data_IF_616365607767
#
_entry.id   IF_616365607767
#
_cell.length_a   1.000
_cell.length_b   1.000
_cell.length_c   1.000
_cell.angle_alpha   90.00
_cell.angle_beta   90.00
_cell.angle_gamma   90.00
#
_symmetry.space_group_name_H-M   'P 1'
#
loop_
_entity.id
_entity.type
_entity.pdbx_description
1 polymer ?
#
# COMPACT_ATOMS: atom_id res chain seq x y z
N UNK A 1 -36.52 28.13 -28.28
CA UNK A 1 -34.79 28.03 -28.12
C UNK A 1 -34.22 26.97 -27.56
N UNK A 2 -34.49 25.98 -28.59
CA UNK A 2 -33.87 24.48 -27.70
C UNK A 2 -32.41 24.75 -27.53
N UNK A 3 -31.73 24.20 -26.39
CA UNK A 3 -30.85 24.07 -26.36
C UNK A 3 -30.55 22.60 -26.46
N UNK A 4 -29.63 22.38 -27.73
CA UNK A 4 -29.04 21.60 -28.58
C UNK A 4 -27.50 21.18 -27.75
N UNK A 5 -27.94 20.48 -26.56
CA UNK A 5 -26.78 19.77 -25.85
C UNK A 5 -25.76 19.14 -26.84
N UNK A 6 -24.69 20.05 -27.36
CA UNK A 6 -23.50 19.40 -28.13
C UNK A 6 -23.04 18.40 -26.98
N UNK A 7 -22.86 16.71 -27.38
CA UNK A 7 -21.99 15.79 -27.16
C UNK A 7 -20.70 16.39 -26.17
N UNK A 8 -19.96 17.75 -26.71
CA UNK A 8 -18.92 17.57 -26.91
C UNK A 8 -18.77 18.88 -24.89
N UNK A 9 -20.13 19.27 -24.89
CA UNK A 9 -20.57 19.94 -23.41
C UNK A 9 -20.14 19.06 -22.41
N UNK A 10 -20.44 17.87 -22.46
CA UNK A 10 -20.67 16.49 -21.43
C UNK A 10 -19.23 16.52 -21.07
N UNK A 11 -18.53 16.56 -22.06
CA UNK A 11 -16.73 15.63 -21.93
C UNK A 11 -16.07 17.49 -20.72
N UNK A 12 -16.97 18.42 -21.17
CA UNK A 12 -15.96 19.67 -20.17
C UNK A 12 -16.53 19.82 -19.14
N UNK A 13 -17.59 19.16 -18.51
CA UNK A 13 -18.82 18.93 -17.55
C UNK A 13 -17.96 17.88 -16.74
N UNK A 14 -18.21 16.78 -17.12
CA UNK A 14 -18.26 15.33 -16.70
C UNK A 14 -16.65 14.81 -15.96
N UNK A 15 -15.96 15.63 -17.18
CA UNK A 15 -14.42 15.01 -16.47
C UNK A 15 -14.16 16.28 -15.58
N UNK A 16 -13.70 16.97 -15.80
CA UNK A 16 -13.34 17.48 -14.33
C UNK A 16 -14.11 17.83 -13.15
N UNK A 17 -15.36 17.07 -12.92
CA UNK A 17 -15.68 17.11 -12.20
C UNK A 17 -15.66 15.58 -11.25
N UNK A 18 -15.65 14.72 -12.54
CA UNK A 18 -15.35 13.16 -11.65
C UNK A 18 -13.46 13.60 -11.37
N UNK A 19 -12.82 14.27 -12.07
CA UNK A 19 -11.61 14.53 -11.64
C UNK A 19 -11.62 15.14 -9.68
N UNK A 20 -12.01 15.96 -9.83
CA UNK A 20 -12.52 16.92 -8.86
C UNK A 20 -13.05 16.20 -7.43
N UNK A 21 -14.12 14.76 -7.48
CA UNK A 21 -14.47 14.02 -6.86
C UNK A 21 -13.54 13.20 -6.24
N UNK A 22 -12.63 12.65 -7.21
CA UNK A 22 -11.43 11.92 -7.04
C UNK A 22 -10.42 12.49 -6.02
N UNK A 23 -9.90 13.64 -6.43
CA UNK A 23 -9.12 14.74 -6.06
C UNK A 23 -9.74 15.13 -4.34
N UNK A 24 -10.61 15.45 -4.63
CA UNK A 24 -11.32 16.49 -2.95
C UNK A 24 -11.60 14.86 -1.98
N UNK A 25 -11.56 14.01 -2.34
CA UNK A 25 -11.49 12.76 -1.87
C UNK A 25 -10.27 12.41 -1.04
N UNK A 26 -9.14 12.99 -1.88
CA UNK A 26 -7.96 12.22 -1.14
C UNK A 26 -7.61 12.96 -0.86
N UNK A 27 -7.23 14.26 -0.58
CA UNK A 27 -7.90 15.39 0.11
C UNK A 27 -8.26 15.32 1.64
N UNK A 28 -9.43 15.22 1.28
CA UNK A 28 -9.88 14.85 2.59
C UNK A 28 -9.39 13.57 3.62
N UNK A 29 -9.01 12.19 2.52
CA UNK A 29 -8.25 11.17 3.06
C UNK A 29 -6.57 11.47 3.78
N UNK A 30 -5.97 12.68 3.21
CA UNK A 30 -5.43 13.31 3.72
C UNK A 30 -5.16 13.99 5.00
N UNK A 31 -6.25 14.98 5.15
CA UNK A 31 -6.78 15.51 6.04
C UNK A 31 -6.97 14.36 6.97
N UNK A 32 -7.74 13.84 6.79
CA UNK A 32 -8.05 12.30 7.97
C UNK A 32 -6.56 11.74 8.73
N UNK A 33 -5.92 11.13 7.75
CA UNK A 33 -4.90 10.83 8.29
C UNK A 33 -3.93 11.68 9.19
N UNK A 34 -3.45 12.90 8.64
CA UNK A 34 -2.94 13.81 9.35
C UNK A 34 -3.30 13.97 10.86
N UNK A 35 -4.81 14.24 10.83
CA UNK A 35 -5.43 14.81 11.60
C UNK A 35 -5.98 13.78 12.93
N UNK A 36 -6.33 13.00 12.74
CA UNK A 36 -6.57 11.54 13.10
C UNK A 36 -6.60 9.98 12.60
N UNK A 37 -5.47 9.78 12.30
CA UNK A 37 -4.42 8.44 12.19
C UNK A 37 -5.74 7.56 12.79
N UNK A 38 -6.29 7.06 13.63
CA UNK A 38 -7.20 6.15 14.66
C UNK A 38 -8.28 5.57 13.81
N UNK A 39 -8.78 6.54 13.15
CA UNK A 39 -10.00 6.32 12.26
C UNK A 39 -10.26 5.89 10.99
N UNK A 40 -8.45 5.74 10.33
CA UNK A 40 -8.29 5.41 8.82
C UNK A 40 -7.67 3.94 8.94
N UNK A 41 -7.99 3.41 8.46
CA UNK A 41 -7.11 2.11 8.43
C UNK A 41 -5.37 2.00 7.69
N UNK A 42 -5.44 3.17 7.46
CA UNK A 42 -3.74 2.93 7.39
C UNK A 42 -3.20 3.37 8.51
N UNK A 43 -3.89 4.00 9.54
CA UNK A 43 -3.47 3.95 11.12
C UNK A 43 -3.64 3.18 11.76
N UNK A 44 -4.86 1.91 11.40
CA UNK A 44 -4.99 0.72 12.01
C UNK A 44 -3.96 -0.07 11.55
N UNK A 45 -3.61 0.03 9.96
CA UNK A 45 -2.74 -0.89 9.61
C UNK A 45 -1.02 -0.74 10.22
N UNK A 46 -0.87 0.84 10.51
CA UNK A 46 0.63 1.53 11.24
C UNK A 46 0.60 0.76 12.16
N UNK A 47 -0.23 1.03 13.22
CA UNK A 47 -0.64 0.44 14.57
C UNK A 47 -0.29 -1.03 14.62
N UNK A 48 -0.80 -2.13 14.16
CA UNK A 48 -0.41 -3.64 13.80
C UNK A 48 1.08 -3.59 13.43
N UNK A 49 1.21 -2.93 12.23
CA UNK A 49 2.67 -3.59 12.12
C UNK A 49 4.03 -2.68 13.29
N UNK A 50 3.84 -1.76 13.38
CA UNK A 50 4.83 -1.45 14.97
C UNK A 50 4.53 -2.32 16.02
N UNK A 51 3.51 -2.94 16.38
CA UNK A 51 3.18 -3.72 17.14
C UNK A 51 3.70 -5.49 16.57
N UNK A 52 3.99 -5.54 15.37
CA UNK A 52 4.07 -6.74 14.99
C UNK A 52 5.76 -6.56 15.15
N UNK A 53 6.37 -5.72 14.19
CA UNK A 53 8.13 -5.86 14.64
C UNK A 53 8.12 -5.76 15.88
N UNK A 54 7.56 -4.88 16.69
CA UNK A 54 7.96 -4.98 18.12
C UNK A 54 8.17 -6.33 18.57
N UNK A 55 7.63 -7.46 18.46
CA UNK A 55 6.98 -8.68 19.04
C UNK A 55 8.31 -9.26 18.29
N UNK A 56 8.17 -8.99 16.80
CA UNK A 56 9.56 -9.94 15.98
C UNK A 56 10.76 -9.52 16.50
N UNK A 57 10.79 -9.12 16.94
CA UNK A 57 12.15 -8.60 17.11
C UNK A 57 12.35 -8.79 18.93
N UNK A 58 11.77 -9.68 20.02
CA UNK A 58 12.06 -10.34 20.51
C UNK A 58 12.44 -11.66 20.03
N UNK A 59 12.10 -12.44 19.24
CA UNK A 59 11.81 -13.41 18.39
C UNK A 59 13.82 -13.95 18.18
N UNK A 60 14.48 -14.72 18.45
CA UNK A 60 15.97 -15.11 18.28
C UNK A 60 15.90 -15.25 16.79
N UNK A 61 16.89 -14.57 16.15
CA UNK A 61 17.45 -14.80 14.62
C UNK A 61 17.06 -15.77 14.10
N UNK A 62 17.16 -16.77 14.68
CA UNK A 62 17.28 -18.43 13.50
C UNK A 62 15.59 -18.62 13.61
N UNK A 63 15.02 -18.38 14.83
CA UNK A 63 13.82 -18.37 14.45
C UNK A 63 12.56 -17.40 13.62
N UNK A 64 13.04 -16.27 13.39
CA UNK A 64 12.48 -15.32 12.91
C UNK A 64 12.00 -15.39 11.10
N UNK A 65 11.72 -17.06 10.95
CA UNK A 65 11.56 -17.14 9.51
C UNK A 65 10.59 -17.16 8.58
N UNK A 66 9.10 -16.78 9.94
CA UNK A 66 7.85 -16.78 9.87
C UNK A 66 7.86 -15.23 9.28
N UNK A 67 8.68 -14.75 10.18
CA UNK A 67 8.47 -13.21 9.47
C UNK A 67 9.09 -12.35 8.55
N UNK A 68 10.51 -13.35 7.67
CA UNK A 68 10.77 -13.08 6.70
C UNK A 68 10.08 -13.67 5.96
N UNK A 69 9.60 -14.86 5.82
CA UNK A 69 7.96 -15.17 4.99
C UNK A 69 7.36 -14.08 4.27
N UNK A 70 6.77 -13.66 5.69
CA UNK A 70 5.71 -12.44 5.12
C UNK A 70 6.10 -11.24 4.51
N UNK A 71 7.64 -10.83 5.01
CA UNK A 71 8.30 -9.53 4.16
C UNK A 71 8.90 -10.07 2.59
N UNK A 72 9.41 -11.35 2.37
CA UNK A 72 9.92 -11.53 1.26
C UNK A 72 8.30 -12.13 -0.36
N UNK A 73 7.26 -12.34 0.65
CA UNK A 73 5.95 -12.51 -0.12
C UNK A 73 5.55 -11.34 -0.44
N UNK A 74 5.35 -10.31 -0.03
CA UNK A 74 5.51 -9.13 -0.18
C UNK A 74 6.39 -8.12 -1.06
N UNK A 75 7.73 -8.71 -0.87
CA UNK A 75 8.18 -7.78 -1.81
C UNK A 75 8.44 -8.80 -3.32
N UNK A 76 7.80 -10.24 -3.17
CA UNK A 76 7.17 -10.98 -4.45
C UNK A 76 6.37 -9.96 -5.16
N UNK A 77 4.82 -9.62 -3.94
CA UNK A 77 3.66 -9.10 -4.86
C UNK A 77 3.86 -8.07 -5.28
N UNK A 78 4.85 -7.00 -4.42
CA UNK A 78 5.39 -5.42 -4.98
C UNK A 78 5.88 -5.41 -6.47
N UNK A 79 6.57 -6.75 -6.43
CA UNK A 79 7.28 -6.77 -7.78
C UNK A 79 6.78 -7.36 -9.06
N UNK A 80 5.75 -8.19 -9.10
CA UNK A 80 4.83 -8.54 -9.66
C UNK A 80 3.73 -7.44 -10.17
N UNK A 81 3.24 -6.34 -9.30
CA UNK A 81 2.48 -5.40 -9.28
C UNK A 81 3.76 -3.98 -9.92
N UNK A 82 4.80 -4.17 -9.81
CA UNK A 82 5.46 -3.62 -10.78
C UNK A 82 5.74 -3.85 -12.08
N UNK A 83 6.08 -5.06 -12.33
CA UNK A 83 5.64 -5.52 -13.70
C UNK A 83 4.51 -5.47 -14.48
N UNK A 84 3.55 -5.83 -13.80
CA UNK A 84 2.45 -4.96 -14.48
C UNK A 84 2.17 -3.49 -14.64
N UNK A 85 2.70 -3.04 -14.02
CA UNK A 85 2.25 -1.86 -14.35
C UNK A 85 3.54 -0.83 -15.25
N UNK A 86 4.90 -1.52 -15.46
CA UNK A 86 5.92 -1.57 -16.49
C UNK A 86 4.57 -1.85 -17.54
N UNK A 87 4.40 -3.03 -18.19
CA UNK A 87 3.79 -3.83 -19.30
C UNK A 87 2.58 -3.01 -19.67
N UNK A 88 1.90 -2.49 -18.61
CA UNK A 88 0.93 -1.71 -19.21
C UNK A 88 0.88 -0.27 -19.52
N UNK A 89 2.07 0.43 -19.40
CA UNK A 89 2.88 0.88 -19.73
C UNK A 89 3.54 1.18 -20.70
N UNK A 90 4.23 0.15 -21.12
CA UNK A 90 5.12 -0.01 -22.45
C UNK A 90 3.64 -0.52 -23.29
N UNK A 91 2.40 -1.46 -23.68
CA UNK A 91 1.36 -1.59 -23.88
C UNK A 91 1.00 -0.32 -24.70
N UNK A 92 0.46 0.57 -23.49
CA UNK A 92 -0.07 2.09 -23.94
C UNK A 92 1.14 3.19 -24.54
N UNK A 93 1.92 2.73 -24.47
CA UNK A 93 3.27 4.37 -25.08
C UNK A 93 3.50 3.16 -26.33
N UNK A 94 3.19 2.77 -27.15
CA UNK A 94 3.40 1.49 -27.96
C UNK A 94 2.19 1.89 -29.25
N UNK A 95 0.98 1.69 -28.48
CA UNK A 95 -0.37 2.40 -28.75
C UNK A 95 -0.38 3.77 -29.14
N UNK A 96 0.26 4.50 -28.38
CA UNK A 96 0.04 6.25 -28.40
C UNK A 96 1.22 6.19 -29.42
N UNK A 97 2.75 5.57 -29.84
CA UNK A 97 3.63 5.35 -31.12
C UNK A 97 2.85 4.84 -32.37
N UNK A 98 2.38 3.79 -32.31
CA UNK A 98 1.84 3.57 -33.72
C UNK A 98 0.31 4.27 -34.17
N UNK A 99 0.87 5.72 -34.62
CA UNK A 99 0.02 6.66 -35.33
C UNK A 99 -0.60 6.16 -36.72
N UNK A 100 -0.67 5.22 -36.83
CA UNK A 100 -1.64 4.55 -38.20
C UNK A 100 -2.47 3.50 -37.63
N UNK A 101 -3.77 4.54 -38.28
CA UNK A 101 -5.07 4.24 -38.41
C UNK A 101 -5.82 3.00 -37.27
N UNK A 102 -5.73 4.05 -36.50
CA UNK A 102 -7.19 3.92 -35.17
C UNK A 102 -8.26 2.73 -36.02
N UNK A 103 -7.87 1.75 -35.52
CA UNK A 103 -9.00 0.67 -36.12
C UNK A 103 -10.28 0.59 -35.61
N UNK A 104 -10.24 1.12 -33.94
CA UNK A 104 -11.29 1.31 -32.62
C UNK A 104 -11.96 2.31 -33.01
N UNK A 105 -11.68 3.31 -33.46
CA UNK A 105 -11.94 5.12 -32.94
C UNK A 105 -13.55 5.56 -33.38
N UNK A 106 -14.07 4.85 -34.85
CA UNK A 106 -15.34 5.07 -34.95
C UNK A 106 -16.66 4.47 -34.45
N UNK A 107 -16.60 3.16 -33.84
CA UNK A 107 -17.78 3.03 -32.74
C UNK A 107 -17.83 3.02 -31.80
N UNK A 108 -17.47 2.99 -30.76
CA UNK A 108 -17.03 2.88 -29.19
C UNK A 108 -16.53 4.04 -28.72
N UNK A 109 -16.20 5.17 -29.22
CA UNK A 109 -15.65 5.93 -28.17
C UNK A 109 -16.71 7.26 -28.06
N UNK A 110 -17.34 7.23 -26.95
CA UNK A 110 -18.18 8.49 -26.84
C UNK A 110 -17.39 9.54 -26.48
N UNK A 111 -17.34 10.87 -26.95
CA UNK A 111 -16.76 12.30 -26.58
C UNK A 111 -15.67 12.74 -28.30
N UNK A 112 -15.19 14.17 -27.25
CA UNK A 112 -14.64 14.72 -28.44
C UNK A 112 -13.57 13.77 -28.92
N UNK A 113 -13.14 13.52 -29.90
CA UNK A 113 -12.45 12.59 -30.72
C UNK A 113 -11.19 13.16 -31.84
N UNK A 114 -11.10 14.19 -31.27
CA UNK A 114 -9.93 15.00 -31.78
C UNK A 114 -8.59 14.71 -30.72
N UNK A 115 -7.46 14.31 -31.94
CA UNK A 115 -6.44 13.31 -32.16
C UNK A 115 -5.42 14.00 -31.22
N UNK A 116 -5.52 15.19 -30.62
CA UNK A 116 -4.45 15.90 -29.28
C UNK A 116 -5.90 15.50 -28.29
N UNK A 117 -6.68 15.45 -27.59
CA UNK A 117 -7.45 14.88 -26.72
C UNK A 117 -6.72 13.05 -26.38
N UNK A 118 -6.81 12.72 -27.48
CA UNK A 118 -6.87 10.82 -27.32
C UNK A 118 -5.32 11.03 -26.43
N UNK A 119 -4.23 11.66 -27.43
CA UNK A 119 -2.83 11.69 -26.69
C UNK A 119 -2.80 12.07 -24.76
N UNK A 120 -3.38 13.12 -24.59
CA UNK A 120 -3.44 13.45 -23.58
C UNK A 120 -4.28 12.62 -22.65
N UNK A 121 -5.23 11.63 -22.82
CA UNK A 121 -5.65 10.57 -22.37
C UNK A 121 -4.99 9.53 -21.78
N UNK A 122 -3.97 9.25 -23.06
CA UNK A 122 -3.28 8.36 -23.18
C UNK A 122 -2.21 8.52 -22.79
N UNK A 123 -1.55 9.73 -22.85
CA UNK A 123 -0.14 10.19 -21.91
C UNK A 123 -0.41 10.18 -20.27
N UNK A 124 -1.56 10.58 -20.09
CA UNK A 124 -2.13 11.21 -18.43
C UNK A 124 -2.03 9.62 -17.79
N UNK A 125 -2.68 8.70 -18.53
CA UNK A 125 -2.95 7.22 -18.05
C UNK A 125 -1.54 6.86 -18.16
N UNK A 126 -0.84 6.56 -18.85
CA UNK A 126 0.76 6.37 -18.98
C UNK A 126 1.39 6.67 -17.55
N UNK A 127 1.23 8.54 -17.40
CA UNK A 127 2.01 8.68 -15.81
C UNK A 127 1.52 7.86 -14.61
N UNK A 128 0.29 8.17 -14.60
CA UNK A 128 -0.14 6.88 -13.27
C UNK A 128 0.51 5.66 -13.06
N UNK A 129 0.38 4.66 -14.46
CA UNK A 129 1.07 3.50 -14.45
C UNK A 129 2.74 3.67 -13.81
N UNK A 130 3.43 4.65 -14.30
CA UNK A 130 4.77 5.08 -14.02
C UNK A 130 5.48 5.40 -12.82
N UNK A 131 4.01 6.11 -11.91
CA UNK A 131 4.19 6.58 -10.62
C UNK A 131 3.51 4.94 -9.78
N UNK A 132 2.58 4.34 -10.58
CA UNK A 132 2.46 2.83 -9.61
C UNK A 132 3.65 1.94 -9.58
N UNK A 133 4.43 2.24 -10.88
CA UNK A 133 5.74 0.94 -11.15
C UNK A 133 6.44 1.84 -10.05
N UNK A 134 7.01 3.25 -10.10
CA UNK A 134 7.97 3.62 -8.66
C UNK A 134 8.04 3.33 -7.70
N UNK A 135 6.07 3.80 -7.48
CA UNK A 135 5.83 3.23 -6.11
C UNK A 135 6.06 2.13 -5.84
N UNK A 136 5.72 0.81 -6.32
CA UNK A 136 6.29 -0.15 -5.88
C UNK A 136 7.54 -0.68 -6.10
N UNK A 137 8.48 -0.41 -7.11
CA UNK A 137 9.80 -0.33 -6.94
C UNK A 137 10.40 -0.22 -5.26
N UNK A 138 9.90 1.02 -5.15
CA UNK A 138 10.17 1.82 -3.31
C UNK A 138 10.31 0.68 -2.40
N UNK A 139 9.10 0.39 -2.68
CA UNK A 139 8.24 -0.66 -1.76
C UNK A 139 8.72 -1.93 -1.63
N UNK A 140 9.64 -2.74 -2.79
CA UNK A 140 10.21 -3.63 -2.27
C UNK A 140 11.64 -3.20 -1.96
N UNK A 141 12.28 -2.10 -2.31
CA UNK A 141 13.80 -1.97 -2.01
C UNK A 141 13.34 -1.39 -0.20
N UNK A 142 12.43 -1.09 0.19
CA UNK A 142 12.02 -0.27 1.35
C UNK A 142 12.41 -1.81 2.22
N UNK A 143 11.07 -2.74 1.89
CA UNK A 143 10.97 -4.21 2.33
C UNK A 143 12.18 -5.28 2.09
N UNK A 144 13.24 -5.63 0.94
CA UNK A 144 14.31 -5.50 1.07
C UNK A 144 15.56 -5.25 2.09
N UNK A 145 15.66 -3.85 2.23
CA UNK A 145 16.17 -3.12 3.71
C UNK A 145 15.53 -3.69 5.09
N UNK A 146 14.52 -3.78 5.44
CA UNK A 146 13.83 -4.65 6.51
C UNK A 146 14.27 -5.85 6.52
N UNK A 147 14.15 -6.97 5.75
CA UNK A 147 14.64 -8.48 5.36
C UNK A 147 16.32 -7.91 5.99
N UNK A 148 16.85 -7.41 5.53
CA UNK A 148 18.16 -7.48 6.07
C UNK A 148 18.49 -6.72 7.72
N UNK A 149 17.78 -6.16 7.86
CA UNK A 149 17.62 -6.03 9.63
C UNK A 149 17.15 -6.54 10.25
N UNK A 150 16.14 -7.77 9.89
CA UNK A 150 15.45 -8.59 10.60
C UNK A 150 16.61 -9.87 11.00
N UNK A 151 17.24 -10.13 9.47
CA UNK A 151 18.12 -11.25 9.64
C UNK A 151 19.47 -10.58 10.04
N UNK A 152 20.06 -9.97 10.63
CA UNK A 152 21.53 -9.06 10.52
C UNK A 152 22.05 -9.96 12.12
N UNK A 153 22.93 -11.16 11.74
CA UNK A 153 23.34 -11.43 12.65
C UNK A 153 24.33 -11.02 14.05
N UNK A 154 24.10 -10.85 15.10
CA UNK A 154 25.25 -10.49 16.28
C UNK A 154 25.55 -8.87 16.42
N UNK A 155 24.44 -8.92 16.20
CA UNK A 155 23.75 -6.74 15.89
C UNK A 155 22.35 -6.58 16.69
N UNK A 156 22.77 -6.09 17.90
CA UNK A 156 21.74 -5.48 18.42
C UNK A 156 20.58 -4.08 17.53
N UNK A 157 20.33 -4.61 16.63
CA UNK A 157 19.49 -3.67 15.89
C UNK A 157 18.15 -3.20 16.89
N UNK A 158 18.10 -1.57 16.56
CA UNK A 158 16.59 -1.46 17.37
C UNK A 158 15.50 -1.73 16.73
N UNK A 159 14.58 -1.86 17.38
CA UNK A 159 13.31 -2.34 16.79
C UNK A 159 12.84 -1.05 15.91
N UNK A 160 12.95 0.12 15.89
CA UNK A 160 12.52 1.66 15.57
C UNK A 160 13.33 1.48 14.14
N UNK A 161 14.23 0.66 13.79
CA UNK A 161 14.86 0.77 12.32
C UNK A 161 14.26 -0.36 11.41
N UNK A 162 13.43 -1.33 12.20
CA UNK A 162 12.82 -2.35 11.32
C UNK A 162 11.43 -1.50 10.84
N UNK A 163 11.00 -1.16 12.24
CA UNK A 163 9.79 -0.48 11.85
C UNK A 163 10.30 0.67 10.82
N UNK A 164 10.68 1.38 10.85
CA UNK A 164 10.64 2.91 9.75
C UNK A 164 10.30 2.37 8.28
N UNK A 165 11.75 0.98 8.30
CA UNK A 165 11.18 0.40 7.12
C UNK A 165 10.77 -0.83 6.53
N UNK A 166 9.77 -0.94 7.29
CA UNK A 166 8.18 -1.46 7.63
C UNK A 166 7.31 -0.56 6.83
N UNK A 167 7.13 0.46 7.55
CA UNK A 167 6.17 1.60 7.31
C UNK A 167 6.36 2.30 6.35
N UNK A 168 7.71 2.81 5.93
CA UNK A 168 8.28 3.64 4.46
C UNK A 168 7.63 2.73 3.43
N UNK A 169 7.84 1.20 3.64
CA UNK A 169 7.46 0.34 2.28
C UNK A 169 6.03 0.07 2.71
N UNK A 170 4.97 0.26 3.43
CA UNK A 170 4.00 0.14 3.02
C UNK A 170 3.51 1.34 2.86
N UNK A 171 4.01 2.64 2.95
CA UNK A 171 3.34 3.34 2.73
C UNK A 171 3.58 3.85 1.05
N UNK A 172 4.91 3.47 0.68
CA UNK A 172 4.93 3.21 -1.23
C UNK A 172 3.69 2.40 -1.63
N UNK A 173 3.93 1.30 -1.09
CA UNK A 173 2.58 0.15 -1.46
C UNK A 173 1.42 1.14 -1.46
N UNK A 174 1.10 1.75 -0.16
CA UNK A 174 -0.42 2.17 -0.28
C UNK A 174 -0.38 3.29 -1.62
N UNK A 175 0.43 4.16 -1.78
CA UNK A 175 0.66 5.11 -2.92
C UNK A 175 0.20 4.73 -4.36
N UNK A 176 1.11 3.39 -4.38
CA UNK A 176 1.15 2.34 -5.90
C UNK A 176 -0.05 2.26 -6.02
N UNK A 177 -0.69 1.60 -5.12
CA UNK A 177 -2.23 1.29 -5.23
C UNK A 177 -3.21 2.28 -5.48
N UNK A 178 -3.48 3.29 -5.02
CA UNK A 178 -4.02 4.91 -5.35
C UNK A 178 -3.82 4.86 -6.48
N UNK A 179 -2.43 5.36 -7.24
CA UNK A 179 -1.75 5.56 -8.89
C UNK A 179 -2.47 4.43 -9.25
N UNK A 180 -3.22 3.04 -8.93
CA UNK A 180 -3.25 2.17 -9.80
C UNK A 180 -5.20 2.33 -10.33
N UNK A 181 -5.83 2.46 -9.12
CA UNK A 181 -7.09 3.22 -8.58
C UNK A 181 -7.44 4.01 -9.76
N UNK A 182 -6.71 5.49 -9.76
CA UNK A 182 -6.83 6.44 -10.27
C UNK A 182 -6.67 5.95 -11.88
N UNK A 183 -5.66 5.26 -12.56
CA UNK A 183 -5.17 4.97 -13.20
C UNK A 183 -6.74 4.26 -14.12
N UNK A 184 -6.81 2.94 -13.30
CA UNK A 184 -8.27 2.72 -13.62
C UNK A 184 -9.27 3.65 -13.92
N UNK A 185 -9.96 4.35 -13.49
CA UNK A 185 -10.71 5.95 -13.79
C UNK A 185 -10.38 6.07 -14.94
N UNK A 186 -9.04 6.50 -15.22
CA UNK A 186 -8.41 7.17 -16.38
C UNK A 186 -8.75 6.47 -17.94
N UNK A 187 -8.78 4.87 -17.50
CA UNK A 187 -8.69 3.79 -18.40
C UNK A 187 -9.94 3.53 -19.02
N UNK A 188 -10.64 4.01 -18.24
CA UNK A 188 -12.55 4.30 -18.41
C UNK A 188 -12.75 5.54 -19.61
N UNK A 189 -11.65 6.85 -19.05
CA UNK A 189 -11.97 7.57 -19.91
C UNK A 189 -11.70 7.56 -21.46
N UNK A 190 -10.77 6.65 -21.70
CA UNK A 190 -10.72 6.26 -22.99
C UNK A 190 -11.97 5.80 -23.86
N UNK A 191 -12.64 5.36 -22.99
CA UNK A 191 -14.46 4.57 -23.72
C UNK A 191 -15.30 5.95 -23.98
N UNK A 192 -15.25 7.14 -22.36
CA UNK A 192 -15.58 8.45 -22.75
C UNK A 192 -15.70 8.76 -21.57
N UNK A 193 -16.66 10.40 -21.59
CA UNK A 193 -17.10 10.95 -20.06
C UNK A 193 -17.54 9.91 -19.33
N UNK A 194 -18.44 9.38 -19.77
CA UNK A 194 -19.98 9.16 -18.87
C UNK A 194 -18.96 7.72 -17.78
N UNK A 195 -18.19 6.81 -18.60
CA UNK A 195 -17.73 5.75 -18.15
C UNK A 195 -16.84 6.27 -16.64
N UNK A 196 -15.98 7.22 -17.50
CA UNK A 196 -15.27 7.96 -16.68
C UNK A 196 -15.97 8.41 -14.79
N UNK A 197 -16.81 8.92 -15.38
CA UNK A 197 -17.68 9.95 -14.00
C UNK A 197 -18.16 8.86 -13.12
N UNK A 198 -19.04 7.83 -13.84
CA UNK A 198 -18.95 6.74 -13.15
C UNK A 198 -18.45 6.35 -12.44
N UNK A 199 -17.20 5.81 -12.89
CA UNK A 199 -16.38 5.02 -12.20
C UNK A 199 -15.13 5.66 -11.16
N UNK A 200 -15.12 7.38 -11.28
CA UNK A 200 -14.78 8.25 -10.24
C UNK A 200 -15.79 8.15 -9.23
N UNK A 201 -17.34 8.01 -9.06
CA UNK A 201 -17.74 7.71 -8.30
C UNK A 201 -17.93 6.39 -7.34
N UNK A 202 -18.10 5.53 -8.46
CA UNK A 202 -17.85 4.32 -7.46
C UNK A 202 -16.14 4.01 -7.03
N UNK A 203 -15.40 4.58 -7.71
CA UNK A 203 -14.04 4.66 -6.89
C UNK A 203 -14.15 4.93 -5.55
N UNK A 204 -14.69 6.16 -5.24
CA UNK A 204 -14.37 7.30 -4.35
C UNK A 204 -15.61 6.14 -3.16
N UNK A 205 -16.25 5.51 -3.43
CA UNK A 205 -17.26 4.77 -2.72
C UNK A 205 -16.87 3.33 -2.37
N UNK A 206 -16.10 2.83 -3.13
CA UNK A 206 -15.35 1.59 -3.20
C UNK A 206 -14.16 2.20 -2.23
N UNK A 207 -12.95 3.43 -1.83
CA UNK A 207 -12.01 4.02 -1.44
C UNK A 207 -13.01 4.07 0.28
N UNK A 208 -13.49 4.56 -0.23
CA UNK A 208 -14.51 5.15 1.38
C UNK A 208 -14.98 3.80 2.31
N UNK A 209 -14.84 2.48 1.33
CA UNK A 209 -15.66 1.74 2.52
C UNK A 209 -13.77 0.91 2.87
N UNK A 210 -12.60 1.15 1.96
CA UNK A 210 -11.58 0.56 2.28
C UNK A 210 -10.91 1.49 3.66
N UNK A 211 -11.27 2.51 3.16
CA UNK A 211 -10.17 3.72 4.24
C UNK A 211 -11.05 3.82 5.43
N UNK A 212 -12.37 3.70 5.76
CA UNK A 212 -13.21 3.70 6.97
C UNK A 212 -13.05 2.53 8.02
N UNK A 213 -12.24 2.64 8.66
CA UNK A 213 -12.32 1.64 9.71
C UNK A 213 -12.63 2.29 11.27
N UNK A 214 -14.27 1.69 11.62
CA UNK A 214 -14.62 2.27 12.92
C UNK A 214 -14.52 1.49 14.33
N UNK A 215 -13.78 0.27 13.82
CA UNK A 215 -12.95 -1.08 15.09
C UNK A 215 -12.31 0.18 16.17
N UNK A 216 -12.40 0.32 17.41
CA UNK A 216 -11.21 0.61 17.91
C UNK A 216 -9.89 -0.26 17.97
N UNK A 217 -8.92 0.76 18.01
CA UNK A 217 -7.79 0.08 18.08
C UNK A 217 -7.14 -1.19 19.26
N UNK A 218 -6.61 -1.81 18.59
CA UNK A 218 -6.53 -3.58 19.12
C UNK A 218 -5.67 -3.36 20.20
N UNK A 219 -5.64 -2.98 21.58
CA UNK A 219 -4.18 -3.18 22.67
C UNK A 219 -3.56 -4.10 22.56
N UNK A 220 -2.54 -4.42 21.68
CA UNK A 220 -1.58 -5.62 21.83
C UNK A 220 -0.98 -5.50 23.29
N UNK A 221 -1.46 -6.32 23.99
CA UNK A 221 -0.62 -6.70 25.17
C UNK A 221 0.76 -6.23 25.17
N UNK A 222 0.96 -5.35 26.21
CA UNK A 222 2.76 -4.97 26.80
C UNK A 222 3.63 -5.61 26.23
N UNK A 223 4.71 -5.25 26.08
CA UNK A 223 5.63 -6.54 25.82
C UNK A 223 6.62 -6.88 27.36
N UNK A 224 6.80 -7.56 27.85
CA UNK A 224 7.44 -7.71 29.38
C UNK A 224 8.54 -7.05 28.79
N UNK A 225 8.80 -5.88 29.58
CA UNK A 225 10.64 -5.30 29.89
C UNK A 225 11.55 -6.48 29.77
N UNK A 226 12.51 -5.90 28.93
CA UNK A 226 14.22 -7.21 29.16
C UNK A 226 14.37 -7.30 30.29
N UNK A 227 14.48 -6.43 31.27
CA UNK A 227 14.90 -6.47 32.52
C UNK A 227 13.78 -7.29 33.62
N UNK A 228 12.39 -7.04 33.57
CA UNK A 228 11.43 -8.56 34.27
C UNK A 228 11.37 -9.64 33.62
N UNK A 229 11.72 -9.98 32.07
CA UNK A 229 12.02 -11.09 31.68
C UNK A 229 13.51 -11.93 32.23
N UNK A 230 14.75 -11.09 32.29
CA UNK A 230 15.96 -11.34 33.15
C UNK A 230 15.73 -11.67 34.68
N UNK A 231 15.21 -10.86 35.11
CA UNK A 231 14.34 -11.23 36.82
C UNK A 231 13.57 -12.91 36.92
N UNK A 232 13.03 -13.06 36.01
CA UNK A 232 12.00 -14.21 36.20
C UNK A 232 13.04 -15.23 35.35
N UNK A 233 13.61 -15.14 34.43
CA UNK A 233 14.91 -16.28 34.19
C UNK A 233 15.80 -16.47 35.30
N UNK A 234 16.30 -15.32 35.79
CA UNK A 234 17.07 -16.05 37.32
C UNK A 234 16.48 -16.37 38.19
N UNK A 235 15.16 -16.15 38.48
CA UNK A 235 14.38 -16.56 39.58
C UNK A 235 14.27 -17.62 39.57
N UNK A 236 13.85 -18.03 38.19
CA UNK A 236 13.56 -19.46 37.59
C UNK A 236 14.56 -20.54 38.22
N UNK A 237 16.19 -19.84 37.88
CA UNK A 237 17.13 -20.62 37.95
C UNK A 237 17.73 -21.02 38.87
N UNK A 238 17.47 -19.97 40.16
CA UNK A 238 17.20 -20.09 41.80
C UNK A 238 16.63 -21.10 42.36
N UNK A 239 15.47 -21.18 42.02
CA UNK A 239 14.33 -21.99 42.36
C UNK A 239 15.07 -23.30 41.75
N UNK A 240 15.36 -23.65 40.38
CA UNK A 240 16.14 -24.78 40.12
C UNK A 240 17.28 -25.69 40.75
N UNK A 241 17.94 -24.70 41.15
CA UNK A 241 19.29 -25.16 41.87
C UNK A 241 19.12 -25.08 43.65
N UNK A 242 17.63 -24.27 44.11
CA UNK A 242 17.50 -24.65 45.58
C UNK A 242 16.48 -26.28 45.44
N UNK A 243 15.83 -26.45 44.27
CA UNK A 243 15.25 -27.82 44.30
C UNK A 243 16.35 -29.17 44.16
N UNK A 244 17.66 -28.61 43.42
CA UNK A 244 18.25 -30.10 42.85
C UNK A 244 19.44 -30.13 44.39
N UNK A 245 19.15 -29.25 45.23
CA UNK A 245 19.70 -29.21 46.09
C UNK A 245 19.26 -29.96 47.51
N UNK A 246 18.09 -29.56 47.88
CA UNK A 246 16.76 -30.65 48.74
C UNK A 246 17.10 -31.97 47.92
N UNK A 247 16.87 -32.17 46.46
CA UNK A 247 16.77 -33.83 45.71
C UNK A 247 18.08 -34.38 45.97
N UNK A 248 18.88 -33.90 46.50
CA UNK A 248 20.14 -34.74 46.92
C UNK A 248 20.07 -35.63 47.87
N UNK A 249 19.97 -36.76 48.12
CA UNK A 249 19.91 -37.47 49.27
C UNK A 249 21.09 -37.20 49.79
N UNK A 250 21.00 -37.23 51.37
CA UNK A 250 22.29 -37.36 52.08
C UNK A 250 22.87 -39.07 52.26
N UNK A 251 23.35 -39.40 50.89
CA UNK A 251 23.62 -40.97 51.21
C UNK A 251 25.23 -40.56 52.12
N UNK A 252 25.67 -41.49 53.27
CA UNK A 252 26.69 -42.30 53.65
C UNK A 252 27.16 -43.35 52.77
#
# INVERSE_FOLDING_TARGET
MGWTWKKEHLDVILVPSGLLIMFGYHLYLLYRYLKLPHTTTMGHENNSKVAYVERTMQIDVRDRGQALTVITTNISTATTLSSISLVLSSLIGTWLGNSTKTIFTTYLIYGDTSQSIMSIKLITLLIFFLIAFASFIQTTRCFVHATFLLTMPDAEVPASYVETAVIMGSNFWSIGMRALYFAVTLLLWVFGPIPMFVSSVVMVGVLHNLDSDSAPLHQFRPVPSRSVLKNVGEEMAAVGRAVQQLGRPHGN
#
